data_IF_869537918569
#
_entry.id   IF_869537918569
#
_cell.length_a   1.000
_cell.length_b   1.000
_cell.length_c   1.000
_cell.angle_alpha   90.00
_cell.angle_beta   90.00
_cell.angle_gamma   90.00
#
_symmetry.space_group_name_H-M   'P 1'
#
loop_
_entity.id
_entity.type
_entity.pdbx_description
1 polymer ?
#
# COMPACT_ATOMS: atom_id res chain seq x y z
N UNK A 1 21.30 -3.63 9.31
CA UNK A 1 20.70 -3.64 8.43
C UNK A 1 20.31 -4.61 7.65
N UNK A 2 20.74 -5.49 7.32
CA UNK A 2 20.49 -6.72 6.80
C UNK A 2 19.66 -7.98 7.30
N UNK A 3 20.22 -8.37 8.56
CA UNK A 3 19.80 -8.78 9.40
C UNK A 3 18.32 -8.60 10.07
N UNK A 4 18.20 -7.24 10.68
CA UNK A 4 16.68 -6.72 10.56
C UNK A 4 15.87 -6.51 9.31
N UNK A 5 16.24 -6.87 8.37
CA UNK A 5 15.48 -6.53 7.28
C UNK A 5 14.67 -8.08 7.35
N UNK A 6 15.64 -9.11 7.18
CA UNK A 6 15.10 -10.83 7.64
C UNK A 6 14.33 -11.16 8.81
N UNK A 7 14.56 -10.25 9.82
CA UNK A 7 13.33 -10.04 10.89
C UNK A 7 12.09 -10.02 10.57
N UNK A 8 12.48 -8.39 9.93
CA UNK A 8 10.92 -7.57 9.84
C UNK A 8 9.93 -8.55 8.79
N UNK A 9 10.92 -9.27 7.70
CA UNK A 9 10.43 -10.23 6.76
C UNK A 9 9.98 -11.04 7.24
N UNK A 10 10.11 -12.50 8.07
CA UNK A 10 9.28 -13.20 8.61
C UNK A 10 8.25 -12.77 9.59
N UNK A 11 8.07 -11.31 10.49
CA UNK A 11 7.54 -11.57 11.04
C UNK A 11 6.06 -10.85 10.28
N UNK A 12 5.80 -10.11 9.24
CA UNK A 12 5.03 -9.40 8.30
C UNK A 12 4.57 -10.35 7.38
N UNK A 13 5.91 -11.59 6.11
CA UNK A 13 5.02 -12.65 5.76
C UNK A 13 4.68 -13.91 6.33
N UNK A 14 4.86 -14.34 7.46
CA UNK A 14 4.21 -15.43 8.25
C UNK A 14 3.02 -15.10 9.05
N UNK A 15 3.26 -13.85 9.57
CA UNK A 15 1.91 -13.51 10.08
C UNK A 15 2.23 -13.72 11.53
N UNK A 16 3.39 -13.83 11.86
CA UNK A 16 4.34 -14.22 13.29
C UNK A 16 3.52 -13.44 14.49
N UNK A 17 2.87 -13.87 15.67
CA UNK A 17 2.75 -13.79 17.00
C UNK A 17 3.95 -12.46 17.27
N UNK A 18 3.46 -11.92 17.99
CA UNK A 18 5.06 -11.06 18.75
C UNK A 18 5.75 -11.87 19.24
N UNK A 19 5.00 -12.46 20.22
CA UNK A 19 5.32 -13.43 21.57
C UNK A 19 6.21 -14.60 20.61
N UNK A 20 5.97 -14.96 19.80
CA UNK A 20 6.98 -16.46 19.01
C UNK A 20 7.94 -15.63 18.16
N UNK A 21 7.56 -14.49 17.48
CA UNK A 21 8.73 -13.78 16.92
C UNK A 21 10.09 -13.89 17.94
N UNK A 22 9.85 -13.01 19.03
CA UNK A 22 10.66 -13.05 20.21
C UNK A 22 11.27 -14.12 20.44
N UNK A 23 10.69 -15.19 20.65
CA UNK A 23 11.16 -16.89 20.58
C UNK A 23 11.94 -17.25 19.85
N UNK A 24 12.02 -16.94 18.55
CA UNK A 24 12.64 -17.24 17.00
C UNK A 24 13.93 -16.76 17.45
N UNK A 25 13.58 -15.14 17.46
CA UNK A 25 14.78 -14.31 17.79
C UNK A 25 15.90 -14.85 18.73
N UNK A 26 15.60 -15.16 20.31
CA UNK A 26 16.49 -15.90 21.22
C UNK A 26 16.98 -16.94 20.70
N UNK A 27 16.43 -17.90 19.79
CA UNK A 27 16.74 -19.14 19.56
C UNK A 27 17.94 -19.04 18.27
N UNK A 28 17.35 -18.17 17.65
CA UNK A 28 18.08 -17.74 16.76
C UNK A 28 20.09 -17.02 17.02
N UNK A 29 20.06 -16.27 18.26
CA UNK A 29 21.00 -15.33 18.82
C UNK A 29 21.74 -16.67 19.36
N UNK A 30 21.07 -17.98 20.06
CA UNK A 30 21.70 -18.90 20.66
C UNK A 30 22.35 -19.88 19.81
N UNK A 31 21.95 -20.23 17.94
CA UNK A 31 22.40 -20.97 17.49
C UNK A 31 23.88 -20.33 16.72
N UNK A 32 23.53 -18.69 16.58
CA UNK A 32 24.28 -17.89 16.24
C UNK A 32 25.66 -18.03 17.04
N UNK A 33 25.79 -18.17 18.36
CA UNK A 33 26.81 -18.51 19.55
C UNK A 33 27.46 -19.10 19.34
N UNK A 34 26.61 -20.83 19.23
CA UNK A 34 27.30 -21.55 18.97
C UNK A 34 27.60 -22.08 18.10
N UNK A 35 27.61 -21.35 16.58
CA UNK A 35 28.44 -21.46 15.32
C UNK A 35 29.54 -20.86 15.36
N UNK A 36 29.58 -19.85 15.64
CA UNK A 36 30.56 -18.61 15.58
C UNK A 36 31.33 -19.17 16.58
N UNK A 37 31.25 -19.70 18.50
CA UNK A 37 32.10 -19.85 19.29
C UNK A 37 32.68 -21.13 18.58
N UNK A 38 32.07 -22.46 17.78
CA UNK A 38 32.79 -23.42 17.22
C UNK A 38 34.09 -23.23 16.19
N UNK A 39 33.50 -22.25 15.52
CA UNK A 39 34.31 -21.90 14.16
C UNK A 39 35.44 -21.01 15.02
N UNK A 40 35.21 -19.93 16.07
CA UNK A 40 36.41 -19.58 16.83
C UNK A 40 37.15 -20.01 17.54
N UNK A 41 36.94 -21.10 18.28
CA UNK A 41 37.57 -22.44 18.76
C UNK A 41 38.58 -23.01 17.77
N UNK A 42 38.43 -23.06 16.47
CA UNK A 42 38.93 -24.01 15.59
C UNK A 42 40.32 -22.97 15.03
N UNK A 43 39.63 -21.77 14.90
CA UNK A 43 40.95 -20.60 14.29
C UNK A 43 41.37 -21.00 15.46
N UNK A 44 41.56 -20.45 16.81
CA UNK A 44 42.41 -20.30 17.95
C UNK A 44 43.46 -21.36 18.18
N UNK A 45 42.85 -22.83 18.17
CA UNK A 45 43.73 -23.94 17.91
C UNK A 45 44.64 -23.92 16.83
N UNK A 46 43.99 -22.98 15.55
CA UNK A 46 45.03 -23.41 14.37
C UNK A 46 46.22 -22.04 14.21
N UNK A 47 45.76 -21.07 15.01
CA UNK A 47 46.60 -19.95 15.05
C UNK A 47 47.31 -19.89 16.28
N UNK A 48 48.76 -19.25 16.30
CA UNK A 48 49.39 -18.92 17.89
C UNK A 48 48.90 -17.36 18.00
N UNK A 49 48.05 -17.44 18.99
CA UNK A 49 47.12 -16.53 19.77
C UNK A 49 48.10 -14.94 20.05
N UNK A 50 49.65 -15.19 20.03
CA UNK A 50 50.69 -14.11 20.03
C UNK A 50 50.43 -13.18 18.67
N UNK A 51 49.54 -13.58 18.13
CA UNK A 51 49.45 -12.90 16.27
C UNK A 51 47.78 -11.97 16.17
N UNK A 52 47.17 -12.58 17.28
CA UNK A 52 45.91 -11.89 17.00
C UNK A 52 45.73 -10.60 17.98
N UNK A 53 45.26 -9.65 16.79
CA UNK A 53 44.81 -8.13 17.76
C UNK A 53 43.74 -8.55 18.22
N UNK A 54 43.04 -7.28 19.30
CA UNK A 54 41.57 -7.14 20.36
C UNK A 54 40.53 -7.28 19.51
N UNK A 55 40.37 -6.93 18.00
CA UNK A 55 39.20 -6.86 17.69
C UNK A 55 38.60 -7.82 16.74
N UNK A 56 40.22 -9.08 16.54
CA UNK A 56 39.77 -10.52 15.97
C UNK A 56 39.52 -11.19 17.36
N UNK A 57 39.82 -10.55 18.55
CA UNK A 57 39.99 -11.92 19.66
C UNK A 57 38.36 -11.51 20.14
N UNK A 58 37.97 -9.95 19.73
CA UNK A 58 36.63 -9.69 20.15
C UNK A 58 35.21 -10.65 19.49
N UNK A 59 35.77 -10.60 17.64
CA UNK A 59 34.66 -11.34 16.74
C UNK A 59 35.13 -13.01 17.26
N UNK A 60 36.01 -13.26 17.61
CA UNK A 60 36.01 -14.89 17.94
C UNK A 60 35.32 -15.20 19.69
N UNK A 61 35.45 -14.03 19.99
CA UNK A 61 34.61 -14.02 21.38
C UNK A 61 33.24 -13.60 21.34
N UNK A 62 32.77 -13.40 20.26
CA UNK A 62 31.21 -13.40 19.87
C UNK A 62 30.55 -12.20 20.44
N UNK A 63 31.68 -10.97 21.12
CA UNK A 63 31.66 -10.03 22.21
C UNK A 63 29.68 -8.65 21.51
N UNK A 64 30.09 -9.13 20.13
CA UNK A 64 29.01 -8.48 18.95
C UNK A 64 27.01 -8.81 19.68
N UNK A 65 27.48 -10.07 19.79
CA UNK A 65 26.09 -10.80 19.83
C UNK A 65 24.87 -10.32 20.96
N UNK A 66 25.18 -9.78 22.05
CA UNK A 66 24.80 -9.42 22.65
C UNK A 66 23.46 -7.93 22.57
N UNK A 67 24.14 -7.23 21.24
CA UNK A 67 24.18 -6.52 20.29
C UNK A 67 23.31 -6.28 19.35
N UNK A 68 23.57 -7.59 18.54
CA UNK A 68 22.72 -7.85 17.11
C UNK A 68 21.30 -7.53 17.09
N UNK A 69 20.68 -7.85 18.52
CA UNK A 69 19.00 -7.29 17.89
C UNK A 69 18.99 -5.77 18.68
N UNK A 70 19.60 -5.18 18.85
CA UNK A 70 19.54 -4.25 20.38
C UNK A 70 18.75 -2.62 19.65
N UNK A 71 17.97 -2.39 20.13
CA UNK A 71 17.02 -1.43 19.24
C UNK A 71 15.77 -2.22 19.00
N UNK A 72 15.23 -3.37 19.06
CA UNK A 72 14.19 -4.14 18.05
C UNK A 72 13.72 -5.04 19.14
N UNK A 73 14.37 -5.48 20.60
CA UNK A 73 13.86 -6.40 21.16
C UNK A 73 12.44 -6.20 21.98
N UNK A 74 11.93 -5.40 21.90
CA UNK A 74 10.03 -4.97 22.13
C UNK A 74 9.79 -4.04 20.85
N UNK A 75 8.13 -4.70 21.02
CA UNK A 75 7.21 -4.33 19.92
C UNK A 75 7.57 -2.69 19.43
N UNK A 76 7.48 -1.65 20.89
CA UNK A 76 7.51 -0.31 20.63
C UNK A 76 9.11 -0.34 19.99
N UNK A 77 10.42 -1.02 19.88
CA UNK A 77 11.34 -0.65 19.82
C UNK A 77 11.25 -1.14 18.44
N UNK A 78 10.90 -2.02 17.99
CA UNK A 78 10.55 -2.83 16.73
C UNK A 78 9.55 -1.35 15.64
N UNK A 79 8.85 -0.98 16.35
CA UNK A 79 7.82 0.06 15.83
C UNK A 79 9.03 1.47 15.63
N UNK A 80 9.70 1.73 16.22
CA UNK A 80 10.55 3.40 16.02
C UNK A 80 11.60 2.74 15.56
N UNK A 81 12.60 1.56 15.23
CA UNK A 81 13.34 1.15 14.35
C UNK A 81 12.64 1.41 13.02
N UNK A 82 11.40 0.61 12.56
CA UNK A 82 10.84 0.99 11.39
C UNK A 82 10.77 2.28 11.06
N UNK A 83 10.39 3.02 11.93
CA UNK A 83 10.12 4.26 11.49
C UNK A 83 11.15 5.25 11.13
N UNK A 84 12.66 4.61 12.04
CA UNK A 84 13.75 5.73 11.73
C UNK A 84 14.58 4.80 10.21
N UNK A 85 14.27 3.88 10.17
CA UNK A 85 15.18 3.29 9.41
C UNK A 85 14.77 2.37 8.25
N UNK A 86 13.38 2.73 8.22
CA UNK A 86 12.55 2.49 6.73
C UNK A 86 11.98 3.97 6.44
N UNK A 87 11.21 3.63 5.09
CA UNK A 87 10.66 4.33 4.33
C UNK A 87 9.17 4.56 4.56
N UNK A 88 8.96 5.08 5.50
CA UNK A 88 7.70 5.41 6.54
C UNK A 88 7.32 6.57 6.63
N UNK A 89 5.78 6.53 6.08
CA UNK A 89 4.74 7.92 6.24
C UNK A 89 4.16 7.87 7.45
N UNK A 90 3.45 8.49 8.49
CA UNK A 90 2.39 8.83 9.41
C UNK A 90 1.34 9.02 8.93
N UNK A 91 0.52 8.42 9.54
CA UNK A 91 -1.42 8.78 9.07
C UNK A 91 -1.35 10.24 9.82
N UNK A 92 -1.95 11.15 9.28
CA UNK A 92 -2.23 12.15 10.11
C UNK A 92 -3.72 12.21 10.57
N UNK A 93 -4.17 12.65 11.81
CA UNK A 93 -4.98 12.62 12.20
C UNK A 93 -6.39 13.67 11.30
N UNK A 94 -7.31 14.04 10.83
CA UNK A 94 -8.13 14.83 10.57
C UNK A 94 -9.57 14.57 11.47
N UNK A 95 -10.15 15.90 11.08
CA UNK A 95 -11.31 16.03 11.92
C UNK A 95 -12.80 16.59 10.93
N UNK A 96 -13.89 15.62 10.80
CA UNK A 96 -14.94 16.18 10.62
C UNK A 96 -15.94 16.54 11.32
N UNK A 97 -16.50 17.46 11.34
CA UNK A 97 -17.19 18.11 12.10
C UNK A 97 -16.28 18.48 14.14
N UNK A 98 -17.11 18.46 14.88
CA UNK A 98 -16.39 18.43 16.22
C UNK A 98 -15.72 17.13 17.20
N UNK A 99 -16.56 15.90 16.83
CA UNK A 99 -16.16 15.04 17.62
C UNK A 99 -15.53 14.06 16.72
N UNK A 100 -15.62 13.99 15.13
CA UNK A 100 -15.18 12.90 14.06
C UNK A 100 -13.93 12.49 13.70
N UNK A 101 -12.97 12.23 14.10
CA UNK A 101 -11.86 11.53 14.10
C UNK A 101 -11.42 10.64 12.62
N UNK A 102 -10.50 11.07 12.15
CA UNK A 102 -10.28 9.69 10.98
C UNK A 102 -8.79 9.92 10.91
N UNK A 103 -7.98 8.95 10.12
CA UNK A 103 -7.01 8.76 10.00
C UNK A 103 -6.62 8.71 8.46
N UNK A 104 -5.68 9.69 7.84
CA UNK A 104 -5.24 9.65 6.29
C UNK A 104 -3.57 9.33 6.40
N UNK A 105 -3.40 9.16 5.09
CA UNK A 105 -1.73 9.14 4.84
C UNK A 105 -1.53 10.17 3.96
N UNK A 106 -0.94 11.45 3.72
CA UNK A 106 -1.02 12.35 3.18
C UNK A 106 -0.11 10.92 1.70
N UNK A 107 -0.75 11.73 0.34
CA UNK A 107 -0.62 10.80 -0.83
C UNK A 107 0.99 11.32 -1.45
N UNK A 108 1.18 12.73 -1.38
CA UNK A 108 2.15 13.22 -1.84
C UNK A 108 3.61 12.71 -0.94
N UNK A 109 3.74 12.56 0.46
CA UNK A 109 4.45 12.06 1.04
C UNK A 109 4.72 10.74 0.92
N UNK A 110 3.68 10.07 0.71
CA UNK A 110 3.76 8.52 0.20
C UNK A 110 4.43 8.00 -0.89
N UNK A 111 4.24 8.89 -1.78
CA UNK A 111 4.69 8.80 -3.07
C UNK A 111 6.27 9.14 -3.54
N UNK A 112 6.51 10.26 -2.87
CA UNK A 112 7.56 10.51 -2.31
C UNK A 112 8.49 9.44 -2.02
N UNK A 113 8.27 9.13 -1.17
CA UNK A 113 8.90 7.75 -0.26
C UNK A 113 8.82 6.80 -0.57
N UNK A 114 7.78 6.10 -1.87
CA UNK A 114 7.89 5.19 -2.72
C UNK A 114 8.65 5.41 -4.00
N UNK A 115 8.92 6.39 -4.26
CA UNK A 115 9.39 6.32 -5.27
C UNK A 115 11.09 6.38 -5.27
N UNK A 116 11.49 6.36 -3.83
CA UNK A 116 13.22 5.89 -3.21
C UNK A 116 13.46 4.86 -3.38
N UNK A 117 12.49 3.94 -3.32
CA UNK A 117 12.40 2.39 -3.68
C UNK A 117 13.14 1.73 -5.23
N UNK A 118 14.19 1.46 -5.33
CA UNK A 118 14.97 1.14 -6.78
C UNK A 118 14.03 0.88 -7.47
N UNK A 119 13.34 -0.28 -7.00
CA UNK A 119 12.26 -1.33 -7.88
C UNK A 119 11.18 -0.49 -8.45
N UNK A 120 10.32 0.50 -7.84
CA UNK A 120 9.27 1.49 -8.04
C UNK A 120 9.82 2.11 -8.98
N UNK A 121 10.90 3.19 -8.71
CA UNK A 121 11.48 4.42 -9.05
C UNK A 121 12.25 3.83 -10.89
N UNK A 122 13.03 2.53 -11.15
CA UNK A 122 12.90 1.74 -12.06
C UNK A 122 11.72 1.95 -13.35
N UNK A 123 10.87 1.69 -12.73
CA UNK A 123 9.44 1.64 -13.72
C UNK A 123 8.84 2.94 -13.44
N UNK A 124 9.43 3.57 -12.95
CA UNK A 124 8.75 5.08 -13.06
C UNK A 124 9.22 5.88 -14.00
N UNK A 125 10.61 5.76 -14.27
CA UNK A 125 11.70 6.19 -14.88
C UNK A 125 11.04 6.00 -16.65
N UNK A 126 10.85 5.33 -16.83
CA UNK A 126 10.41 4.88 -18.28
C UNK A 126 9.18 5.53 -18.07
N UNK A 127 9.04 6.42 -19.50
CA UNK A 127 7.76 7.16 -20.02
C UNK A 127 6.98 5.54 -20.54
N UNK A 128 5.95 6.00 -20.27
CA UNK A 128 4.63 5.32 -20.57
C UNK A 128 4.52 4.59 -21.83
N UNK A 129 5.34 3.38 -21.90
CA UNK A 129 5.61 3.37 -23.18
C UNK A 129 4.17 2.41 -23.62
N UNK A 130 3.18 3.61 -24.56
CA UNK A 130 1.80 3.17 -25.19
C UNK A 130 2.02 2.41 -26.49
N UNK A 131 2.56 1.18 -26.23
CA UNK A 131 2.67 0.95 -27.81
C UNK A 131 1.39 -0.06 -27.98
N UNK A 132 0.78 0.49 -29.52
CA UNK A 132 -0.43 0.66 -29.69
C UNK A 132 -0.34 -0.82 -30.13
N UNK A 133 -0.41 -1.74 -29.28
CA UNK A 133 -0.95 -3.49 -30.23
C UNK A 133 -2.48 -3.57 -30.73
N UNK A 134 -2.65 -3.73 -31.26
CA UNK A 134 -3.88 -4.16 -32.02
C UNK A 134 -3.88 -5.81 -31.66
N UNK A 135 -3.92 -6.16 -30.13
CA UNK A 135 -4.12 -7.85 -29.62
C UNK A 135 -5.67 -7.76 -29.65
N UNK A 136 -5.81 -8.89 -30.18
CA UNK A 136 -7.30 -9.96 -29.70
C UNK A 136 -7.44 -10.12 -28.72
N UNK A 137 -6.19 -10.35 -27.71
CA UNK A 137 -6.59 -10.69 -25.87
C UNK A 137 -5.70 -9.13 -25.38
N UNK A 138 -6.83 -8.70 -24.02
CA UNK A 138 -6.66 -7.76 -23.32
C UNK A 138 -5.87 -8.12 -22.33
N UNK A 139 -4.48 -6.92 -22.52
CA UNK A 139 -3.29 -7.36 -21.81
C UNK A 139 -3.14 -6.23 -20.48
N UNK A 140 -3.82 -5.45 -21.06
CA UNK A 140 -3.09 -3.89 -19.91
C UNK A 140 -4.55 -3.53 -19.49
N UNK A 141 -4.29 -2.47 -18.65
CA UNK A 141 -5.61 -1.25 -18.31
C UNK A 141 -5.20 -0.39 -19.35
N UNK A 142 -4.12 -0.30 -20.13
CA UNK A 142 -3.80 0.68 -21.75
C UNK A 142 -4.75 0.14 -22.82
N UNK A 143 -4.98 -1.36 -22.64
CA UNK A 143 -5.77 -1.94 -24.02
C UNK A 143 -7.66 -1.22 -23.66
N UNK A 144 -8.00 -1.04 -22.62
CA UNK A 144 -9.25 -0.89 -22.43
C UNK A 144 -9.81 0.72 -22.99
N UNK A 145 -11.15 0.46 -23.46
CA UNK A 145 -11.48 1.92 -23.97
C UNK A 145 -11.25 2.78 -22.94
N UNK A 146 -11.70 3.47 -21.75
CA UNK A 146 -10.86 4.57 -20.88
C UNK A 146 -9.52 4.95 -21.18
N UNK A 147 -8.70 3.71 -21.15
CA UNK A 147 -7.56 4.62 -21.75
C UNK A 147 -6.52 5.07 -23.15
N UNK A 148 -7.36 4.23 -23.61
CA UNK A 148 -7.24 4.96 -25.01
C UNK A 148 -8.41 6.15 -25.42
N UNK A 149 -9.19 5.98 -25.35
CA UNK A 149 -10.17 6.99 -25.50
C UNK A 149 -10.08 8.49 -24.81
N UNK A 150 -9.85 8.51 -23.13
CA UNK A 150 -9.91 9.54 -22.45
C UNK A 150 -8.22 9.76 -21.41
N UNK A 151 -7.66 8.81 -21.53
CA UNK A 151 -6.47 8.81 -20.82
C UNK A 151 -5.23 9.56 -21.71
N UNK A 152 -5.47 9.38 -22.80
CA UNK A 152 -4.35 9.83 -23.80
C UNK A 152 -4.16 10.97 -24.27
N UNK A 153 -5.52 11.67 -24.14
CA UNK A 153 -5.57 13.26 -23.98
C UNK A 153 -4.87 13.92 -22.39
N UNK A 154 -5.18 13.33 -21.87
CA UNK A 154 -4.64 13.87 -20.23
C UNK A 154 -3.14 13.40 -20.09
N UNK A 155 -2.61 12.57 -21.02
CA UNK A 155 -1.61 12.11 -20.77
C UNK A 155 -0.56 12.32 -22.09
N UNK A 156 0.08 13.32 -22.07
CA UNK A 156 0.65 14.04 -23.52
C UNK A 156 1.33 13.22 -24.10
N UNK A 157 1.72 12.85 -25.41
CA UNK A 157 2.84 12.38 -26.23
C UNK A 157 4.12 12.84 -25.78
N UNK A 158 4.96 12.34 -25.32
CA UNK A 158 6.47 12.49 -25.27
C UNK A 158 6.27 13.51 -23.94
N UNK A 159 5.27 13.48 -23.03
CA UNK A 159 5.47 14.08 -21.76
C UNK A 159 6.03 13.16 -20.29
N UNK A 160 6.35 14.23 -19.32
CA UNK A 160 6.90 13.92 -18.20
C UNK A 160 6.15 12.57 -17.80
N UNK A 161 7.20 12.09 -16.56
CA UNK A 161 7.17 11.34 -15.84
C UNK A 161 5.73 11.33 -15.32
N UNK A 162 5.13 9.53 -15.13
CA UNK A 162 3.23 9.95 -14.52
C UNK A 162 3.26 8.92 -14.14
N UNK A 163 2.60 9.39 -12.87
CA UNK A 163 2.22 8.16 -12.06
C UNK A 163 0.36 8.05 -12.45
N UNK A 164 0.24 6.44 -12.22
CA UNK A 164 -1.43 6.35 -12.58
C UNK A 164 -1.66 6.00 -11.29
N UNK A 165 -2.77 6.46 -10.79
CA UNK A 165 -2.87 5.63 -9.42
C UNK A 165 -4.12 4.58 -9.73
N UNK A 166 -4.59 3.56 -9.07
CA UNK A 166 -5.84 3.10 -8.62
C UNK A 166 -6.35 2.64 -7.78
N UNK A 167 -7.59 3.61 -6.88
CA UNK A 167 -8.54 3.63 -5.71
C UNK A 167 -8.96 2.33 -5.44
N UNK A 168 -8.86 1.92 -4.44
CA UNK A 168 -9.78 1.00 -3.86
C UNK A 168 -10.61 1.01 -2.38
N UNK A 169 -11.65 0.78 -2.10
CA UNK A 169 -12.54 1.03 -1.34
C UNK A 169 -13.27 -0.53 -0.89
N UNK A 170 -12.82 -0.54 0.94
CA UNK A 170 -13.46 -2.06 1.76
C UNK A 170 -14.58 -0.98 2.88
N UNK A 171 -14.87 -1.61 2.91
CA UNK A 171 -16.04 -1.57 4.54
C UNK A 171 -16.00 -3.09 5.36
N UNK A 172 -14.55 -2.72 6.04
CA UNK A 172 -14.52 -3.61 7.27
C UNK A 172 -15.07 -3.57 8.20
N UNK A 173 -15.65 -5.05 8.93
CA UNK A 173 -16.52 -4.98 10.12
C UNK A 173 -15.75 -6.03 11.20
N UNK A 174 -15.10 -5.25 12.30
CA UNK A 174 -14.12 -5.30 13.53
C UNK A 174 -14.69 -6.56 14.18
N UNK A 175 -16.15 -6.63 13.81
CA UNK A 175 -16.38 -7.34 15.65
C UNK A 175 -16.84 -8.53 14.93
N UNK A 176 -17.41 -9.77 15.82
CA UNK A 176 -17.95 -11.01 15.07
C UNK A 176 -19.03 -10.62 14.34
N UNK A 177 -19.06 -11.35 12.77
CA UNK A 177 -20.19 -10.78 12.31
C UNK A 177 -21.49 -11.28 12.77
N UNK A 178 -21.56 -12.43 13.44
CA UNK A 178 -22.76 -12.88 14.03
C UNK A 178 -23.48 -12.24 15.49
N UNK A 179 -22.68 -11.54 16.23
CA UNK A 179 -22.60 -11.16 17.55
C UNK A 179 -24.26 -9.88 17.61
N UNK A 180 -24.61 -9.73 18.80
CA UNK A 180 -25.64 -8.93 18.99
C UNK A 180 -24.71 -6.89 18.92
N UNK A 181 -22.94 -6.76 18.28
CA UNK A 181 -22.75 -5.96 17.64
C UNK A 181 -22.71 -5.25 16.69
N UNK A 182 -23.47 -6.81 15.51
CA UNK A 182 -23.39 -6.34 14.05
C UNK A 182 -23.02 -5.30 13.55
N UNK A 183 -22.75 -4.77 12.69
CA UNK A 183 -23.23 -3.47 11.61
C UNK A 183 -22.71 -2.27 12.81
N UNK A 184 -22.65 -2.64 14.14
CA UNK A 184 -22.06 -1.01 14.74
C UNK A 184 -20.49 -0.58 14.84
N UNK A 185 -19.29 -1.56 14.25
CA UNK A 185 -18.30 -0.97 14.56
C UNK A 185 -17.35 -1.07 12.95
N UNK A 186 -18.32 -0.80 12.20
CA UNK A 186 -17.82 -0.88 10.64
C UNK A 186 -16.88 0.34 10.31
N UNK A 187 -15.80 -0.09 10.06
CA UNK A 187 -14.52 0.80 9.10
C UNK A 187 -14.53 1.14 7.18
N UNK A 188 -14.84 2.33 7.25
CA UNK A 188 -14.20 2.47 5.80
C UNK A 188 -13.43 2.18 5.29
N UNK A 189 -12.13 1.03 4.74
CA UNK A 189 -10.40 1.59 4.48
C UNK A 189 -10.74 2.03 2.62
N UNK A 190 -9.85 3.33 2.78
CA UNK A 190 -9.33 3.28 1.07
C UNK A 190 -8.08 2.89 0.60
N UNK A 191 -7.55 2.47 -0.12
CA UNK A 191 -6.37 1.88 -0.50
C UNK A 191 -5.96 2.72 -1.58
N UNK A 192 -4.93 2.32 -1.72
CA UNK A 192 -4.60 3.17 -3.31
C UNK A 192 -3.26 1.97 -3.68
N UNK A 193 -2.74 2.06 -4.92
CA UNK A 193 -2.29 1.28 -5.55
C UNK A 193 -1.13 1.76 -7.06
N UNK A 194 -0.04 1.44 -7.24
CA UNK A 194 0.75 1.88 -8.77
C UNK A 194 0.46 1.04 -9.62
N UNK A 195 -0.42 1.87 -10.99
CA UNK A 195 -1.14 0.96 -12.23
C UNK A 195 0.40 0.45 -13.10
N UNK A 196 0.99 1.64 -13.18
CA UNK A 196 2.16 2.14 -14.43
C UNK A 196 3.54 1.27 -13.69
N UNK A 197 3.48 0.00 -13.08
CA UNK A 197 4.36 -0.64 -12.52
C UNK A 197 3.94 -1.90 -13.23
N UNK A 198 5.51 -3.39 -13.26
CA UNK A 198 5.28 -4.24 -13.87
C UNK A 198 4.10 -5.19 -13.20
N UNK A 199 3.42 -5.75 -14.26
CA UNK A 199 1.61 -6.72 -13.87
C UNK A 199 2.01 -7.65 -12.73
N UNK A 200 3.02 -8.04 -12.95
CA UNK A 200 3.74 -8.88 -11.80
C UNK A 200 3.58 -8.67 -10.48
N UNK A 201 3.63 -7.24 -10.25
CA UNK A 201 3.81 -6.59 -8.94
C UNK A 201 2.78 -5.83 -8.54
N UNK A 202 1.81 -5.56 -9.18
CA UNK A 202 0.25 -4.98 -9.20
C UNK A 202 -0.95 -5.60 -7.99
N UNK A 203 -0.56 -6.37 -8.01
CA UNK A 203 -1.59 -7.64 -7.19
C UNK A 203 -1.15 -8.19 -6.37
N UNK A 204 0.52 -7.49 -5.91
CA UNK A 204 1.01 -8.49 -4.53
C UNK A 204 0.16 -7.35 -3.34
N UNK A 205 0.12 -7.97 -2.20
CA UNK A 205 -0.90 -7.16 -1.11
C UNK A 205 0.76 -6.17 -0.60
N UNK A 206 1.81 -5.93 -0.93
CA UNK A 206 3.06 -5.32 -0.21
C UNK A 206 2.74 -4.13 -1.20
N UNK A 207 2.11 -4.09 -2.60
CA UNK A 207 1.60 -2.51 -3.60
C UNK A 207 0.65 -2.39 -3.32
N UNK A 208 0.10 -2.53 -2.10
CA UNK A 208 -1.89 -2.36 -1.99
C UNK A 208 -1.43 -1.43 -0.72
N UNK A 209 -1.95 -0.01 -0.67
CA UNK A 209 -1.26 1.38 0.13
C UNK A 209 -2.66 1.44 0.80
N UNK A 210 -2.75 1.31 2.19
CA UNK A 210 -3.90 1.59 3.00
C UNK A 210 -3.50 3.08 2.82
N UNK A 211 -4.19 4.37 2.52
CA UNK A 211 -4.09 6.09 2.45
C UNK A 211 -5.33 6.10 3.71
N UNK A 212 -6.28 5.74 4.07
CA UNK A 212 -7.24 6.23 4.73
C UNK A 212 -8.02 5.13 5.69
N UNK A 213 -8.39 5.53 6.76
CA UNK A 213 -9.41 4.41 7.59
C UNK A 213 -10.44 5.26 8.47
N UNK A 214 -11.18 5.22 8.10
CA UNK A 214 -12.58 6.09 8.71
C UNK A 214 -13.72 5.66 9.33
N UNK A 215 -14.21 5.69 10.47
CA UNK A 215 -15.43 4.88 11.02
C UNK A 215 -16.26 4.91 10.22
N UNK A 216 -17.08 3.97 9.82
CA UNK A 216 -18.10 4.35 8.65
C UNK A 216 -19.52 4.86 9.38
N UNK A 217 -19.44 4.69 10.40
CA UNK A 217 -20.92 5.75 11.51
C UNK A 217 -20.24 7.31 10.96
N UNK A 218 -19.25 7.97 10.94
CA UNK A 218 -18.76 9.10 10.69
C UNK A 218 -19.26 9.60 9.00
N UNK A 219 -19.51 8.68 8.22
CA UNK A 219 -19.46 8.48 6.65
C UNK A 219 -21.25 8.74 6.85
N UNK A 220 -21.64 7.77 7.48
CA UNK A 220 -23.07 7.72 7.57
C UNK A 220 -23.61 9.06 7.97
N UNK A 221 -22.86 10.00 8.82
CA UNK A 221 -23.46 11.35 9.54
C UNK A 221 -22.95 12.40 8.70
N UNK A 222 -22.12 12.61 8.22
CA UNK A 222 -20.96 13.78 7.20
C UNK A 222 -20.72 13.36 5.89
N UNK A 223 -21.44 12.24 5.50
CA UNK A 223 -20.79 11.76 4.16
C UNK A 223 -19.99 11.59 3.33
N UNK A 224 -19.21 11.24 2.08
CA UNK A 224 -17.94 10.96 1.89
C UNK A 224 -17.54 12.76 1.30
N UNK A 225 -17.92 13.64 1.32
CA UNK A 225 -17.36 14.53 0.26
C UNK A 225 -15.83 15.30 1.74
N UNK A 226 -16.81 15.31 2.65
CA UNK A 226 -15.60 16.14 3.51
C UNK A 226 -14.88 15.25 3.96
N UNK A 227 -14.77 13.90 3.65
CA UNK A 227 -13.78 13.04 4.86
C UNK A 227 -12.91 12.87 3.74
N UNK A 228 -12.93 12.51 2.65
CA UNK A 228 -12.19 12.67 0.86
C UNK A 228 -11.72 13.73 0.58
N UNK A 229 -11.82 14.90 1.24
CA UNK A 229 -11.60 16.41 0.96
C UNK A 229 -10.21 16.15 0.91
N UNK A 230 -9.43 15.65 1.91
CA UNK A 230 -8.04 15.91 1.88
C UNK A 230 -7.39 15.68 0.87
N UNK A 231 -7.49 14.03 0.46
CA UNK A 231 -7.10 13.34 -0.66
C UNK A 231 -7.11 13.88 -1.66
N UNK A 232 -8.42 14.19 -2.10
CA UNK A 232 -9.07 15.00 -3.65
C UNK A 232 -8.20 16.23 -3.45
N UNK A 233 -7.92 17.14 -2.57
CA UNK A 233 -6.80 18.35 -2.36
C UNK A 233 -5.74 17.86 -3.23
N UNK A 234 -4.75 17.13 -2.17
CA UNK A 234 -3.62 16.06 -3.06
C UNK A 234 -3.78 15.93 -4.23
N UNK A 235 -4.72 15.36 -4.56
CA UNK A 235 -4.39 14.61 -6.03
C UNK A 235 -5.14 15.93 -7.21
N UNK A 236 -5.60 16.62 -6.88
CA UNK A 236 -5.77 17.97 -7.76
C UNK A 236 -4.58 19.09 -7.89
N UNK A 237 -4.49 18.75 -6.24
CA UNK A 237 -2.41 19.54 -6.46
C UNK A 237 -1.69 18.38 -7.44
N UNK A 238 -1.68 17.73 -7.04
CA UNK A 238 -0.36 16.29 -7.85
C UNK A 238 -0.66 16.69 -9.64
N UNK A 239 -2.02 16.82 -9.58
CA UNK A 239 -2.30 16.48 -11.17
C UNK A 239 -2.19 17.75 -12.12
N UNK A 240 -2.37 18.94 -11.41
CA UNK A 240 -2.37 20.29 -11.75
C UNK A 240 -0.83 20.91 -11.88
N UNK A 241 -0.15 20.59 -10.65
CA UNK A 241 1.27 21.13 -10.47
C UNK A 241 2.50 19.96 -10.66
N UNK A 242 1.64 18.78 -10.67
CA UNK A 242 2.93 17.45 -10.73
C UNK A 242 3.44 17.13 -9.20
N UNK A 243 3.82 16.32 -8.94
CA UNK A 243 5.06 16.51 -7.81
C UNK A 243 6.30 15.90 -8.32
N UNK A 244 7.51 16.63 -7.20
CA UNK A 244 8.78 16.64 -7.19
C UNK A 244 8.94 15.30 -6.74
N UNK A 245 9.97 14.31 -7.14
CA UNK A 245 10.88 13.22 -6.61
C UNK A 245 11.77 13.13 -7.10
N UNK A 246 12.70 12.90 -5.91
CA UNK A 246 14.31 12.39 -6.07
C UNK A 246 14.59 10.94 -6.36
N UNK A 247 14.74 11.09 -7.61
CA UNK A 247 14.86 9.30 -8.13
C UNK A 247 16.16 9.74 -8.60
N UNK A 248 16.97 8.65 -7.46
CA UNK A 248 18.43 8.57 -7.76
C UNK A 248 19.84 9.73 -7.58
N UNK A 249 19.11 10.94 -7.11
CA UNK A 249 19.53 12.06 -7.14
C UNK A 249 19.34 13.24 -7.96
N UNK A 250 18.42 13.16 -8.75
CA UNK A 250 17.63 13.34 -9.73
C UNK A 250 16.24 14.32 -9.12
N UNK A 251 16.09 15.45 -9.48
CA UNK A 251 14.81 16.19 -9.50
C UNK A 251 13.96 15.42 -10.52
N UNK A 252 12.72 14.97 -10.87
CA UNK A 252 11.99 14.82 -11.72
C UNK A 252 10.71 15.57 -10.92
N UNK A 253 9.79 15.97 -11.70
CA UNK A 253 8.42 16.66 -11.65
C UNK A 253 7.95 15.50 -12.33
N UNK A 254 6.42 14.61 -12.05
CA UNK A 254 5.82 13.51 -12.41
C UNK A 254 4.22 14.34 -11.35
N UNK A 255 3.43 14.24 -13.31
CA UNK A 255 2.55 14.21 -12.77
C UNK A 255 1.56 13.05 -12.22
N UNK A 256 0.39 13.43 -10.93
CA UNK A 256 -0.31 12.25 -10.96
C UNK A 256 -1.75 12.01 -11.76
N UNK A 257 -2.11 10.84 -12.14
CA UNK A 257 -3.52 10.71 -12.67
C UNK A 257 -3.76 9.56 -11.57
N UNK A 258 -5.30 9.89 -11.56
CA UNK A 258 -6.55 8.72 -11.41
C UNK A 258 -6.59 7.96 -12.33
N UNK A 259 -6.62 6.64 -12.30
CA UNK A 259 -7.22 5.87 -13.73
C UNK A 259 -8.90 5.49 -13.00
N UNK A 260 -8.69 4.33 -11.81
CA UNK A 260 -10.34 4.47 -11.46
C UNK A 260 -10.19 4.63 -9.85
N UNK A 261 -11.49 5.03 -9.30
CA UNK A 261 -12.10 4.00 -8.18
C UNK A 261 -12.58 2.53 -8.23
N UNK A 262 -12.22 1.56 -7.48
CA UNK A 262 -13.06 0.53 -7.15
C UNK A 262 -13.55 0.35 -6.09
N UNK A 263 -14.73 -0.72 -5.82
CA UNK A 263 -14.96 -1.38 -4.93
C UNK A 263 -16.41 -2.13 -5.44
N UNK A 264 -16.81 -2.81 -4.34
CA UNK A 264 -17.90 -3.65 -4.63
C UNK A 264 -19.09 -2.83 -4.74
N UNK A 265 -20.28 -2.80 -5.14
CA UNK A 265 -21.33 -2.45 -5.98
C UNK A 265 -22.18 -1.31 -4.86
N UNK A 266 -21.73 -1.54 -3.88
CA UNK A 266 -22.30 -0.65 -2.53
C UNK A 266 -21.87 0.67 -2.33
N UNK A 267 -20.29 0.52 -2.29
CA UNK A 267 -19.11 1.22 -2.11
C UNK A 267 -19.32 1.99 -3.14
N UNK A 268 -19.07 1.66 -4.80
CA UNK A 268 -19.16 2.75 -5.46
C UNK A 268 -20.15 3.54 -5.83
N UNK A 269 -21.50 2.97 -5.41
CA UNK A 269 -23.11 3.69 -5.14
C UNK A 269 -22.77 4.85 -4.52
N UNK A 270 -22.25 4.47 -3.45
CA UNK A 270 -22.16 5.38 -2.23
C UNK A 270 -21.17 6.43 -2.63
N UNK A 271 -20.01 6.21 -3.00
CA UNK A 271 -18.79 7.09 -3.63
C UNK A 271 -19.74 7.99 -4.49
N UNK A 272 -20.20 7.51 -5.46
CA UNK A 272 -21.36 7.97 -6.60
C UNK A 272 -22.19 9.10 -5.88
N UNK A 273 -22.58 8.93 -4.77
CA UNK A 273 -24.03 9.65 -4.67
C UNK A 273 -25.29 9.07 -4.89
N UNK A 274 -25.10 7.89 -5.20
CA UNK A 274 -26.11 7.01 -5.96
C UNK A 274 -26.72 6.50 -4.75
N UNK A 275 -28.19 6.15 -4.70
CA UNK A 275 -29.12 4.91 -3.95
C UNK A 275 -28.26 3.81 -3.65
N UNK A 276 -27.69 3.53 -2.46
CA UNK A 276 -27.83 2.38 -1.99
C UNK A 276 -28.44 1.20 -1.85
N UNK A 277 -29.48 1.55 -2.28
CA UNK A 277 -30.73 0.42 -2.32
C UNK A 277 -31.25 -0.41 -3.81
N UNK A 278 -30.88 -1.73 -3.91
CA UNK A 278 -30.75 -2.19 -4.81
C UNK A 278 -32.60 -2.86 -5.28
N UNK A 279 -32.93 -3.17 -4.44
CA UNK A 279 -34.54 -3.66 -4.50
C UNK A 279 -35.65 -2.80 -5.05
N UNK A 280 -35.22 -1.15 -5.43
CA UNK A 280 -36.11 -0.21 -5.91
C UNK A 280 -35.54 0.53 -6.24
N UNK A 281 -36.30 1.46 -7.45
CA UNK A 281 -35.89 2.51 -8.20
C UNK A 281 -34.96 2.12 -8.78
N UNK A 282 -33.98 3.01 -9.62
CA UNK A 282 -32.70 2.58 -10.33
C UNK A 282 -31.74 2.35 -9.18
N UNK A 283 -31.14 1.20 -10.01
CA UNK A 283 -30.20 0.44 -9.30
C UNK A 283 -29.08 -0.28 -10.01
N UNK A 284 -28.66 0.40 -11.11
CA UNK A 284 -27.66 0.07 -11.97
C UNK A 284 -27.42 1.30 -12.43
N UNK A 285 -26.10 1.89 -11.83
CA UNK A 285 -25.59 3.30 -11.87
C UNK A 285 -25.01 3.61 -13.65
N UNK A 286 -24.64 2.79 -14.12
CA UNK A 286 -24.40 2.46 -15.56
C UNK A 286 -25.33 2.67 -16.69
N UNK A 287 -26.23 1.97 -16.61
CA UNK A 287 -27.62 2.12 -17.52
C UNK A 287 -28.90 2.65 -16.71
N UNK A 288 -29.10 3.15 -16.03
CA UNK A 288 -29.91 3.76 -14.93
C UNK A 288 -31.56 2.67 -15.02
N UNK A 289 -31.21 1.41 -15.52
CA UNK A 289 -32.02 0.40 -14.89
C UNK A 289 -32.55 0.76 -14.27
N UNK A 290 -34.41 0.59 -13.55
CA UNK A 290 -35.29 0.24 -12.37
C UNK A 290 -34.99 -1.30 -12.34
N UNK A 291 -35.13 -1.71 -10.64
CA UNK A 291 -34.90 -3.33 -10.14
C UNK A 291 -36.29 -3.27 -10.42
N UNK A 292 -37.58 -2.98 -11.21
CA UNK A 292 -38.94 -3.54 -12.08
C UNK A 292 -38.14 -4.35 -13.53
N UNK A 293 -37.81 -3.09 -14.08
CA UNK A 293 -37.09 -3.42 -15.16
C UNK A 293 -36.37 -4.63 -15.18
N UNK A 294 -35.42 -4.59 -14.59
CA UNK A 294 -34.09 -5.58 -14.35
C UNK A 294 -34.88 -7.02 -13.73
N UNK A 295 -36.20 -7.19 -13.63
CA UNK A 295 -36.40 -8.15 -12.85
C UNK A 295 -37.32 -8.77 -14.32
N UNK A 296 -37.37 -8.07 -15.48
CA UNK A 296 -38.12 -8.49 -16.33
C UNK A 296 -37.40 -8.65 -17.53
N UNK A 297 -35.97 -8.34 -17.42
CA UNK A 297 -35.37 -8.61 -18.32
C UNK A 297 -34.25 -9.60 -18.44
N UNK A 298 -33.80 -10.31 -19.11
CA UNK A 298 -32.76 -11.10 -19.10
C UNK A 298 -31.14 -10.66 -18.95
N UNK A 299 -30.43 -11.18 -18.25
CA UNK A 299 -29.32 -10.27 -17.90
C UNK A 299 -28.19 -10.19 -18.78
N UNK A 300 -28.70 -9.46 -20.29
CA UNK A 300 -27.82 -9.50 -21.35
C UNK A 300 -27.06 -7.91 -21.41
N UNK A 301 -27.56 -6.89 -21.15
CA UNK A 301 -28.29 -5.45 -21.34
C UNK A 301 -27.43 -4.01 -20.35
N UNK A 302 -26.74 -4.60 -19.35
CA UNK A 302 -26.16 -2.97 -18.37
C UNK A 302 -25.04 -2.98 -19.12
N UNK A 303 -23.83 -3.37 -20.01
CA UNK A 303 -22.88 -3.34 -20.16
C UNK A 303 -23.27 -2.13 -21.48
N UNK A 304 -23.83 -2.62 -22.13
CA UNK A 304 -23.91 -2.10 -23.62
C UNK A 304 -24.44 -0.37 -23.74
N UNK A 305 -24.50 0.55 -22.40
CA UNK A 305 -25.73 1.55 -22.66
C UNK A 305 -24.84 2.41 -21.95
N UNK A 306 -23.63 2.33 -21.84
CA UNK A 306 -22.64 3.10 -20.82
C UNK A 306 -21.48 3.39 -22.02
N UNK A 307 -21.58 4.84 -23.12
CA UNK A 307 -20.94 5.19 -23.71
C UNK A 307 -21.52 6.43 -24.01
#
# INVERSE_FOLDING_TARGET
IHHMGFLFSITTKHSLPHAAAVKIFAQLKEVFELVLKAYGNEFMNAMETSVMGPELQNLLGCSFLPDLFNGIESKWKRDNYVKENFPFVPAEEHYVGEDANYHYVPLPKLLTVLCQLPDIAAHLKSPVNIERHETSVYRDHTDGLVFKEHMQSIIPEGSTHTIILLFYTDEIEVVNPLGAKRGKHKILAVYCSLVNIHARYRSQIDNIYLVMLVRYAYVKTHGLGPILQPLLDDLKAMHKEGLVLSVQGREVNARVIVLAFCGDNLSLNRLGGFSCCFSNGRVCRFCMISSKQLAQKRMKTCVKHAH
#
